data_IF_912257133187
#
_entry.id   IF_912257133187
#
_cell.length_a   1.000
_cell.length_b   1.000
_cell.length_c   1.000
_cell.angle_alpha   90.00
_cell.angle_beta   90.00
_cell.angle_gamma   90.00
#
_symmetry.space_group_name_H-M   'P 1'
#
loop_
_entity.id
_entity.type
_entity.pdbx_description
1 polymer ?
#
# COMPACT_ATOMS: atom_id res chain seq x y z
N UNK A 1 -1.88 7.68 11.69
CA UNK A 1 -2.54 6.79 11.57
C UNK A 1 -1.73 5.89 10.58
N UNK A 2 -2.30 4.56 10.50
CA UNK A 2 -1.46 3.21 10.12
C UNK A 2 -1.25 3.18 8.25
N UNK A 3 -0.28 3.02 7.67
CA UNK A 3 0.09 2.60 6.62
C UNK A 3 0.44 1.36 6.40
N UNK A 4 -0.31 0.40 5.44
CA UNK A 4 -0.78 -1.24 6.03
C UNK A 4 0.04 -1.54 4.30
N UNK A 5 0.90 -2.11 4.18
CA UNK A 5 1.25 -3.54 3.34
C UNK A 5 1.01 -4.71 3.25
N UNK A 6 0.41 -5.11 1.48
CA UNK A 6 -0.29 -6.45 1.86
C UNK A 6 0.79 -7.37 1.83
N UNK A 7 0.33 -8.76 1.29
CA UNK A 7 1.34 -10.28 1.07
C UNK A 7 1.91 -9.95 -0.43
N UNK A 8 2.95 -9.77 -0.75
CA UNK A 8 4.15 -10.06 -1.57
C UNK A 8 3.99 -11.04 -2.69
N UNK A 9 2.42 -11.15 -3.02
CA UNK A 9 2.23 -12.21 -4.04
C UNK A 9 2.10 -12.11 -5.10
N UNK A 10 2.12 -11.22 -5.66
CA UNK A 10 2.17 -10.76 -7.44
C UNK A 10 3.42 -11.38 -7.68
N UNK A 11 3.27 -11.88 -8.70
CA UNK A 11 4.88 -12.05 -9.53
C UNK A 11 5.06 -11.51 -11.03
N UNK A 12 6.03 -10.53 -10.91
CA UNK A 12 6.06 -9.45 -11.78
C UNK A 12 7.56 -9.31 -12.46
N UNK A 13 8.29 -9.49 -13.43
CA UNK A 13 9.93 -9.38 -13.75
C UNK A 13 10.35 -9.94 -12.81
N UNK A 14 10.27 -11.30 -12.50
CA UNK A 14 11.02 -12.26 -11.74
C UNK A 14 11.18 -11.67 -10.19
N UNK A 15 10.45 -11.26 -9.71
CA UNK A 15 10.06 -10.44 -8.21
C UNK A 15 8.35 -10.68 -8.18
N UNK A 16 8.48 -11.12 -6.56
CA UNK A 16 7.04 -10.64 -6.14
C UNK A 16 6.80 -9.53 -5.20
N UNK A 17 5.82 -8.98 -5.69
CA UNK A 17 4.68 -7.24 -5.39
C UNK A 17 4.07 -7.24 -4.46
N UNK A 18 4.09 -6.47 -3.70
CA UNK A 18 3.22 -6.07 -2.64
C UNK A 18 2.33 -4.66 -3.19
N UNK A 19 1.02 -4.43 -2.30
CA UNK A 19 0.70 -2.91 -2.56
C UNK A 19 0.85 -2.16 -1.24
N UNK A 20 1.20 -0.90 -1.09
CA UNK A 20 1.11 -0.29 -0.12
C UNK A 20 0.43 0.74 -0.22
N UNK A 21 -0.78 1.08 1.07
CA UNK A 21 -2.30 1.74 0.67
C UNK A 21 -1.96 2.42 2.52
N UNK A 22 -3.23 3.47 2.45
CA UNK A 22 -3.48 4.52 4.03
C UNK A 22 -4.41 5.06 4.35
N UNK A 23 -4.96 5.41 5.24
CA UNK A 23 -5.93 6.06 5.64
C UNK A 23 -5.81 6.82 5.16
N UNK A 24 -5.09 7.63 4.92
CA UNK A 24 -4.66 9.28 3.75
C UNK A 24 -3.82 9.32 3.14
N UNK A 25 -4.09 10.21 2.22
CA UNK A 25 -3.11 10.17 1.04
C UNK A 25 -1.64 10.67 1.36
N UNK A 26 -1.76 11.41 2.40
CA UNK A 26 -0.62 12.22 2.89
C UNK A 26 -0.12 11.26 3.77
N UNK A 27 -0.60 10.30 4.53
CA UNK A 27 -0.02 8.92 5.04
C UNK A 27 1.11 7.97 3.86
N UNK A 28 0.48 7.80 3.00
CA UNK A 28 1.22 6.56 1.95
C UNK A 28 2.06 7.66 1.37
N UNK A 29 2.27 8.75 0.69
CA UNK A 29 3.51 9.79 0.50
C UNK A 29 4.44 9.58 1.59
N UNK A 30 3.77 10.02 2.66
CA UNK A 30 5.11 10.29 3.83
C UNK A 30 6.23 8.40 3.85
N UNK A 31 5.01 7.91 3.89
CA UNK A 31 6.02 6.42 3.93
C UNK A 31 6.54 6.05 2.28
N UNK A 32 6.11 6.58 1.54
CA UNK A 32 6.80 5.94 0.10
C UNK A 32 7.85 7.13 -0.39
N UNK A 33 7.93 8.28 0.40
CA UNK A 33 9.00 9.02 0.31
C UNK A 33 10.33 8.44 1.36
N UNK A 34 9.79 8.04 2.61
CA UNK A 34 10.75 7.11 3.63
C UNK A 34 11.25 6.25 2.83
N UNK A 35 10.89 5.68 2.06
CA UNK A 35 11.40 4.33 1.05
C UNK A 35 11.86 4.77 0.03
N UNK A 36 12.62 5.73 -0.28
CA UNK A 36 13.09 6.47 -1.25
C UNK A 36 12.33 5.97 -3.06
N UNK A 37 10.70 6.02 -3.07
CA UNK A 37 10.01 5.99 -4.30
C UNK A 37 9.20 7.07 -4.48
N UNK A 38 9.53 7.07 -5.53
CA UNK A 38 9.32 8.57 -6.24
C UNK A 38 7.33 8.97 -6.47
N UNK A 39 7.29 10.20 -6.11
CA UNK A 39 6.37 10.56 -6.02
C UNK A 39 5.27 10.06 -7.92
N UNK A 40 6.10 10.21 -8.54
CA UNK A 40 5.31 9.46 -9.91
C UNK A 40 4.97 7.98 -10.06
N UNK A 41 5.10 7.61 -8.96
CA UNK A 41 5.07 6.32 -8.81
C UNK A 41 3.92 5.62 -8.35
N UNK A 42 3.05 6.43 -7.46
CA UNK A 42 2.26 7.18 -7.43
C UNK A 42 0.97 6.12 -8.01
N UNK A 43 0.41 5.46 -8.04
CA UNK A 43 -0.82 4.77 -9.06
C UNK A 43 -2.55 5.20 -8.13
N UNK A 44 -2.82 6.70 -8.62
CA UNK A 44 -3.98 7.16 -8.56
C UNK A 44 -4.88 6.41 -9.38
N UNK A 45 -5.87 5.64 -8.86
CA UNK A 45 -6.94 4.85 -9.67
C UNK A 45 -8.08 4.29 -8.78
N UNK A 46 -9.34 4.50 -9.58
CA UNK A 46 -10.32 4.32 -9.11
C UNK A 46 -10.21 2.50 -8.28
N UNK A 47 -9.76 1.93 -8.83
CA UNK A 47 -9.35 0.36 -8.50
C UNK A 47 -9.11 0.75 -6.72
N UNK A 48 -7.63 1.42 -6.89
CA UNK A 48 -7.36 1.64 -5.39
C UNK A 48 -6.17 2.83 -5.51
N UNK A 49 -6.13 3.80 -4.78
CA UNK A 49 -4.75 4.50 -4.63
C UNK A 49 -3.98 4.05 -3.49
N UNK A 50 -2.85 3.60 -3.94
CA UNK A 50 -1.69 3.03 -3.90
C UNK A 50 0.19 3.12 -4.47
N UNK A 51 1.05 2.67 -3.66
CA UNK A 51 2.40 2.39 -4.49
C UNK A 51 2.34 0.97 -4.55
N UNK A 52 3.42 0.26 -6.09
CA UNK A 52 3.50 -1.07 -5.42
C UNK A 52 4.57 -1.40 -5.09
N UNK A 53 5.40 -2.20 -4.14
CA UNK A 53 6.48 -2.38 -3.78
C UNK A 53 7.19 -3.67 -3.73
N UNK A 54 8.49 -3.79 -4.54
CA UNK A 54 9.14 -5.56 -3.85
C UNK A 54 8.90 -5.98 -2.83
N UNK A 55 9.25 -7.04 -2.48
CA UNK A 55 9.29 -8.27 -1.48
C UNK A 55 10.14 -7.35 -0.16
N UNK A 56 11.46 -6.68 -0.88
CA UNK A 56 12.38 -6.11 -0.20
C UNK A 56 11.87 -4.66 0.38
N UNK A 57 11.33 -3.78 -0.42
CA UNK A 57 10.81 -2.72 0.23
C UNK A 57 9.16 -3.17 1.07
N UNK A 58 8.50 -3.61 0.78
CA UNK A 58 7.81 -4.15 2.00
C UNK A 58 8.43 -4.60 3.28
N UNK A 59 9.82 -5.51 3.40
CA UNK A 59 10.00 -5.82 4.37
C UNK A 59 10.95 -4.39 4.77
N UNK A 60 10.82 -3.54 3.89
CA UNK A 60 11.58 -2.38 4.85
C UNK A 60 10.32 -1.41 5.11
N UNK A 61 9.12 -1.41 4.81
CA UNK A 61 7.98 -0.56 5.41
C UNK A 61 7.95 -0.95 6.06
N UNK A 62 8.21 -2.47 6.87
CA UNK A 62 7.35 -3.10 7.84
C UNK A 62 8.34 -2.44 9.39
N UNK A 63 9.99 -2.60 8.68
CA UNK A 63 10.88 -2.16 9.58
C UNK A 63 10.45 -0.37 9.70
N UNK A 64 10.04 0.37 8.85
CA UNK A 64 9.49 1.66 9.00
C UNK A 64 8.16 1.81 10.15
N UNK A 65 7.73 1.00 10.28
CA UNK A 65 6.38 0.49 11.04
C UNK A 65 4.87 0.65 10.11
N UNK A 66 5.07 0.23 8.99
CA UNK A 66 3.61 0.20 8.15
C UNK A 66 2.85 -1.95 9.03
N UNK A 67 1.98 -1.37 8.67
CA UNK A 67 1.17 -2.55 9.67
C UNK A 67 1.12 -3.70 8.40
N UNK A 68 1.89 -4.80 8.55
CA UNK A 68 1.76 -5.76 7.77
C UNK A 68 0.23 -7.02 7.81
N UNK A 69 -0.28 -6.72 6.34
CA UNK A 69 -1.31 -7.24 6.63
C UNK A 69 -1.93 -8.37 5.73
N UNK A 70 -2.81 -9.67 5.69
CA UNK A 70 -2.32 -11.02 4.72
C UNK A 70 -3.96 -11.00 4.48
N UNK A 71 -4.65 -11.29 3.34
CA UNK A 71 -5.72 -11.68 2.68
C UNK A 71 -5.89 -12.92 3.39
N UNK A 72 -5.13 -14.13 3.91
CA UNK A 72 -5.22 -15.09 4.20
C UNK A 72 -5.53 -14.57 5.97
N UNK A 73 -4.56 -13.85 6.84
CA UNK A 73 -5.20 -13.67 8.29
C UNK A 73 -6.01 -12.58 8.42
N UNK A 74 -5.87 -11.66 7.71
CA UNK A 74 -6.96 -10.34 8.26
C UNK A 74 -7.93 -10.10 7.44
N UNK A 75 -8.60 -10.68 6.95
CA UNK A 75 -9.72 -10.82 5.67
C UNK A 75 -10.32 -9.94 5.72
N UNK A 76 -11.30 -9.23 6.67
CA UNK A 76 -11.55 -8.12 6.99
C UNK A 76 -11.23 -6.81 6.90
N UNK A 77 -9.83 -6.80 7.47
CA UNK A 77 -9.05 -5.95 7.30
C UNK A 77 -8.20 -5.32 6.36
N UNK A 78 -8.40 -6.05 5.50
CA UNK A 78 -7.47 -6.02 3.98
C UNK A 78 -9.18 -5.60 2.97
N UNK A 79 -9.97 -5.79 3.30
CA UNK A 79 -11.51 -5.32 2.90
C UNK A 79 -11.47 -3.92 3.38
N UNK A 80 -11.05 -3.26 4.12
CA UNK A 80 -11.53 -2.49 4.75
C UNK A 80 -10.22 -1.34 4.11
N UNK A 81 -9.19 -1.80 4.15
CA UNK A 81 -8.06 -0.64 3.58
C UNK A 81 -8.06 -0.74 2.15
N UNK A 82 -8.53 -1.69 1.83
CA UNK A 82 -8.93 -1.69 -0.34
C UNK A 82 -10.57 -1.25 -0.40
N UNK A 83 -10.92 -0.54 0.39
CA UNK A 83 -12.69 -0.12 0.44
C UNK A 83 -12.29 1.23 0.25
N UNK A 84 -10.89 1.49 1.72
CA UNK A 84 -10.52 3.08 1.95
C UNK A 84 -9.32 4.10 0.29
N UNK A 85 -8.68 2.75 0.05
CA UNK A 85 -7.72 2.97 -0.94
C UNK A 85 -8.84 3.49 -2.13
N UNK A 86 -9.79 2.71 -2.34
CA UNK A 86 -10.87 2.84 -3.63
C UNK A 86 -11.39 4.40 -3.08
N UNK A 87 -11.93 4.64 -2.30
CA UNK A 87 -12.88 6.25 -2.05
C UNK A 87 -11.57 7.31 -2.00
N UNK A 88 -10.52 7.00 -1.81
CA UNK A 88 -9.58 8.07 -2.25
C UNK A 88 -8.80 8.21 -3.56
N UNK A 89 -8.93 6.71 -4.00
CA UNK A 89 -8.73 6.77 -5.83
C UNK A 89 -9.85 7.64 -6.68
N UNK A 90 -11.12 7.82 -6.11
CA UNK A 90 -11.95 8.01 -6.11
C UNK A 90 -12.39 9.49 -6.18
N UNK A 91 -11.15 10.35 -4.89
CA UNK A 91 -11.49 11.56 -4.29
C UNK A 91 -12.99 11.79 -3.53
N UNK A 92 -13.56 10.42 -3.10
CA UNK A 92 -14.57 10.28 -1.92
C UNK A 92 -13.89 10.67 -1.07
N UNK A 93 -12.63 10.28 -0.31
CA UNK A 93 -11.80 10.07 0.76
C UNK A 93 -10.42 11.25 0.94
N UNK A 94 -10.24 11.34 1.72
CA UNK A 94 -9.06 12.18 1.97
C UNK A 94 -7.53 10.63 2.02
#
# INVERSE_FOLDING_TARGET
MPVYVDDAVHLWRGQRWAHLMADTLGELHAMADRLGIPRRAFQNKTSGAHYDVTAELRARAIALGAVPISRHRDRAQVRAVIARAKAQGRGEAP
#
